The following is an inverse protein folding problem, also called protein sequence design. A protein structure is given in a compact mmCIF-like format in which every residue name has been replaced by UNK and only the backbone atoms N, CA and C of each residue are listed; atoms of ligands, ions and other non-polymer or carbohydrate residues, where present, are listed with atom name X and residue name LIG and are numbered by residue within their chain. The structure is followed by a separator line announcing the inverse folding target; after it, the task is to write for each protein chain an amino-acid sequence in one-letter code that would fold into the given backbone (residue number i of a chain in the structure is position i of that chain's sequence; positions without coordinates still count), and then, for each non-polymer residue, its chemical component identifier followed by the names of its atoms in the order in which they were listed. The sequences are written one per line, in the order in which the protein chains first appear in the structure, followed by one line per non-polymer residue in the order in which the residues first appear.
data_IF_171120157073
#
_entry.id   IF_171120157073
#
_cell.length_a   1.000
_cell.length_b   1.000
_cell.length_c   1.000
_cell.angle_alpha   90.00
_cell.angle_beta   90.00
_cell.angle_gamma   90.00
#
_symmetry.space_group_name_H-M   'P 1'
#
loop_
_entity.id
_entity.type
_entity.pdbx_description
1 polymer ?
#
# COMPACT_ATOMS: atom_id res chain seq x y z
N UNK A 1 18.65 4.48 -2.40
CA UNK A 1 17.32 4.65 -1.15
C UNK A 1 18.99 5.54 -0.10
N UNK A 2 18.50 6.90 0.10
CA UNK A 2 19.78 7.18 1.20
C UNK A 2 19.38 6.22 2.40
N UNK A 3 18.13 6.03 3.31
CA UNK A 3 17.20 5.53 3.88
C UNK A 3 17.88 3.68 4.70
N UNK A 4 18.02 3.15 3.22
CA UNK A 4 18.05 1.94 3.51
C UNK A 4 19.74 1.64 3.99
N UNK A 5 20.48 2.69 3.40
CA UNK A 5 21.89 2.74 3.66
C UNK A 5 22.21 2.90 4.92
N UNK A 6 21.19 3.45 5.80
CA UNK A 6 21.34 3.88 7.10
C UNK A 6 20.98 2.74 8.08
N UNK A 7 20.58 2.17 7.98
CA UNK A 7 19.97 1.17 8.58
C UNK A 7 18.44 1.16 8.63
N UNK A 8 17.58 1.79 8.37
CA UNK A 8 16.52 1.92 7.55
C UNK A 8 15.83 0.92 7.09
N UNK A 9 14.70 0.10 7.07
CA UNK A 9 13.61 -1.27 6.45
C UNK A 9 12.70 -0.49 6.24
N UNK A 10 12.34 -0.44 5.06
CA UNK A 10 11.01 -0.24 4.69
C UNK A 10 10.14 -0.74 4.71
N UNK A 11 9.15 -1.73 5.21
CA UNK A 11 8.12 -2.69 6.03
C UNK A 11 7.32 -2.74 4.32
N UNK A 12 7.41 -2.22 3.09
CA UNK A 12 7.33 -2.69 1.53
C UNK A 12 8.06 -3.59 1.03
N UNK A 13 8.99 -3.80 1.64
CA UNK A 13 10.39 -4.87 1.51
C UNK A 13 10.24 -6.48 2.06
N UNK A 14 9.37 -6.50 2.70
CA UNK A 14 8.63 -8.03 3.21
C UNK A 14 8.42 -9.03 1.81
N UNK A 15 8.85 -10.56 2.47
CA UNK A 15 8.19 -10.99 1.57
C UNK A 15 6.91 -11.37 0.89
N UNK A 16 6.06 -11.60 2.26
CA UNK A 16 4.83 -12.00 2.38
C UNK A 16 3.98 -10.54 2.28
N UNK A 17 3.73 -10.53 0.91
CA UNK A 17 3.12 -9.12 0.77
C UNK A 17 1.24 -9.18 -0.16
N UNK A 18 0.12 -8.44 0.58
CA UNK A 18 -0.81 -8.68 0.34
C UNK A 18 -1.25 -7.04 -0.29
N UNK A 19 -2.25 -7.34 -1.44
CA UNK A 19 -2.58 -6.01 -2.44
C UNK A 19 -2.04 -4.92 -2.30
N UNK A 20 -0.40 -5.24 -2.20
CA UNK A 20 0.15 -3.95 -3.06
C UNK A 20 -0.08 -3.44 -4.82
N UNK A 21 -1.26 -4.30 -5.14
CA UNK A 21 -2.01 -3.42 -6.60
C UNK A 21 -3.01 -2.80 -6.28
N UNK A 22 -3.32 -2.01 -5.14
CA UNK A 22 -4.20 -1.01 -4.36
C UNK A 22 -3.01 -0.07 -4.09
N UNK A 23 -3.53 0.92 -4.70
CA UNK A 23 -3.06 2.46 -3.80
C UNK A 23 -3.62 2.43 -2.75
N UNK A 24 -2.69 3.24 -2.01
CA UNK A 24 -2.67 3.57 -0.42
C UNK A 24 -3.53 4.80 -0.42
N UNK A 25 -3.23 5.92 -1.64
CA UNK A 25 -4.28 6.96 -1.35
C UNK A 25 -5.29 6.52 -3.15
N UNK A 26 -6.59 6.64 -2.47
CA UNK A 26 -7.69 6.77 -3.33
C UNK A 26 -7.37 7.28 -4.88
N UNK A 27 -6.37 8.15 -5.31
CA UNK A 27 -5.81 8.57 -6.37
C UNK A 27 -6.20 7.96 -7.65
N UNK A 28 -7.02 8.28 -8.73
CA UNK A 28 -6.63 7.46 -10.05
C UNK A 28 -6.73 8.74 -11.03
N UNK A 29 -5.46 8.13 -11.92
CA UNK A 29 -4.37 9.11 -12.77
C UNK A 29 -5.39 9.35 -13.90
N UNK A 30 -6.55 8.23 -13.84
CA UNK A 30 -6.81 7.89 -15.44
C UNK A 30 -8.59 8.85 -15.26
N UNK A 31 -8.92 8.84 -13.85
CA UNK A 31 -10.17 9.98 -13.94
C UNK A 31 -10.12 11.79 -13.69
N UNK A 32 -10.90 12.19 -13.94
CA UNK A 32 -10.64 14.21 -13.77
C UNK A 32 -10.44 14.27 -12.70
N UNK A 33 -10.42 15.71 -12.21
CA UNK A 33 -9.41 16.46 -11.32
C UNK A 33 -11.22 16.48 -10.16
N UNK A 34 -12.19 16.33 -10.54
CA UNK A 34 -13.49 17.14 -10.00
C UNK A 34 -14.12 15.53 -9.24
N UNK A 35 -13.44 14.44 -9.81
CA UNK A 35 -13.38 12.77 -9.70
C UNK A 35 -12.50 12.37 -8.55
N UNK A 36 -11.60 13.24 -8.26
CA UNK A 36 -10.52 12.52 -7.72
C UNK A 36 -11.25 12.43 -5.82
N UNK A 37 -10.92 11.32 -5.18
CA UNK A 37 -11.58 11.13 -4.02
C UNK A 37 -11.70 9.87 -3.51
N UNK A 38 -12.37 9.33 -2.79
CA UNK A 38 -12.65 7.80 -2.41
C UNK A 38 -13.52 6.83 -3.56
N UNK A 39 -12.72 6.44 -4.45
CA UNK A 39 -13.78 5.91 -5.60
C UNK A 39 -14.74 5.03 -4.64
N UNK A 40 -16.08 4.48 -5.31
CA UNK A 40 -16.62 3.80 -5.21
C UNK A 40 -16.06 2.51 -4.84
N UNK A 41 -15.42 1.71 -5.65
CA UNK A 41 -14.34 0.85 -6.18
C UNK A 41 -12.83 0.67 -5.98
N UNK A 42 -12.26 -0.39 -5.60
CA UNK A 42 -10.58 0.07 -5.12
C UNK A 42 -10.26 -0.42 -6.87
N UNK A 43 -9.43 0.53 -7.52
CA UNK A 43 -8.41 0.94 -8.76
C UNK A 43 -7.46 -0.88 -8.53
N UNK A 44 -7.45 -1.92 -9.41
CA UNK A 44 -6.17 -2.46 -9.47
C UNK A 44 -5.29 -2.36 -10.77
N UNK A 45 -4.53 -2.27 -9.83
CA UNK A 45 -3.45 -1.72 -10.97
C UNK A 45 -2.55 -2.81 -11.36
N UNK A 46 -2.68 -2.58 -13.11
CA UNK A 46 -2.29 -3.96 -13.73
C UNK A 46 -0.74 -4.10 -14.06
N UNK A 47 -0.19 -5.58 -14.46
CA UNK A 47 1.29 -5.69 -14.87
C UNK A 47 1.16 -5.00 -16.05
N UNK A 48 2.39 -4.44 -16.15
CA UNK A 48 2.78 -3.85 -17.49
C UNK A 48 4.54 -3.99 -18.06
N UNK A 49 5.01 -3.52 -18.88
CA UNK A 49 6.29 -4.06 -19.23
C UNK A 49 7.19 -2.76 -18.39
N UNK A 50 6.24 -1.93 -17.70
CA UNK A 50 6.88 -0.96 -16.90
C UNK A 50 6.54 -0.74 -15.43
N UNK A 51 5.78 -1.83 -15.26
CA UNK A 51 5.72 -2.25 -13.83
C UNK A 51 5.25 -3.89 -14.15
N UNK A 52 6.17 -4.29 -14.11
CA UNK A 52 6.18 -5.99 -13.89
C UNK A 52 5.63 -6.39 -12.89
N UNK A 53 5.51 -6.00 -11.84
CA UNK A 53 5.11 -6.83 -10.65
C UNK A 53 3.49 -6.00 -10.58
N UNK A 54 3.21 -4.80 -11.25
CA UNK A 54 1.54 -4.57 -10.75
C UNK A 54 1.22 -3.72 -9.75
N UNK A 55 2.42 -3.37 -9.29
CA UNK A 55 2.61 -2.73 -7.92
C UNK A 55 1.95 -1.61 -8.01
N UNK A 56 1.24 -0.56 -7.03
CA UNK A 56 0.46 0.53 -7.09
C UNK A 56 1.69 1.67 -6.42
N UNK A 57 1.53 2.94 -6.81
CA UNK A 57 1.98 3.98 -6.28
C UNK A 57 1.20 4.20 -4.30
N UNK A 58 2.72 4.44 -4.03
CA UNK A 58 2.70 3.88 -2.62
C UNK A 58 3.11 5.47 -2.16
N UNK A 59 2.51 6.09 -0.98
CA UNK A 59 2.75 7.25 -0.53
C UNK A 59 2.49 7.60 1.21
N UNK A 60 2.31 6.33 1.34
CA UNK A 60 2.18 5.76 2.94
C UNK A 60 3.55 4.54 3.48
N UNK A 61 4.10 4.96 3.91
CA UNK A 61 5.44 4.35 4.30
C UNK A 61 5.66 3.82 5.98
N UNK A 62 5.66 2.39 6.06
CA UNK A 62 6.25 2.65 7.27
C UNK A 62 7.47 1.69 7.48
N UNK A 63 8.23 2.48 8.05
CA UNK A 63 9.36 2.47 8.37
C UNK A 63 10.25 2.26 9.55
N UNK A 64 11.38 0.59 9.32
CA UNK A 64 11.48 0.68 10.97
C UNK A 64 13.18 1.25 11.08
N UNK A 65 13.94 0.74 12.51
CA UNK A 65 15.18 1.51 12.03
C UNK A 65 15.70 0.74 13.24
N UNK A 66 16.93 -0.52 12.70
CA UNK A 66 17.64 -0.95 13.90
C UNK A 66 18.35 -2.06 13.46
N UNK A 67 19.27 -2.68 13.82
CA UNK A 67 19.91 -3.89 13.25
C UNK A 67 19.18 -5.40 13.85
N UNK A 68 19.28 -6.41 12.86
CA UNK A 68 18.20 -7.26 13.00
C UNK A 68 16.62 -6.90 13.04
N UNK A 69 16.06 -6.33 12.95
CA UNK A 69 14.48 -6.26 12.36
C UNK A 69 14.36 -6.86 11.36
N UNK A 70 13.65 -7.46 11.14
CA UNK A 70 12.51 -8.11 10.21
C UNK A 70 11.19 -7.96 9.67
N UNK A 71 11.00 -7.74 8.66
CA UNK A 71 9.65 -7.56 8.15
C UNK A 71 9.21 -9.05 7.65
N UNK A 72 8.20 -9.53 8.19
CA UNK A 72 7.39 -10.58 8.28
C UNK A 72 6.47 -10.32 7.06
N UNK A 73 5.91 -9.40 7.33
CA UNK A 73 4.48 -9.09 6.09
C UNK A 73 4.10 -7.74 5.67
N UNK A 74 3.44 -7.79 4.83
CA UNK A 74 2.84 -6.03 4.79
C UNK A 74 1.59 -6.04 3.81
N UNK A 75 1.03 -5.54 3.66
CA UNK A 75 -0.34 -5.48 3.54
C UNK A 75 -1.08 -4.21 3.33
N UNK A 76 -1.43 -3.66 2.16
CA UNK A 76 -2.79 -2.57 1.72
C UNK A 76 -4.13 -3.04 2.08
N UNK A 77 -4.59 -2.94 3.63
CA UNK A 77 -5.82 -3.44 3.96
C UNK A 77 -7.29 -2.64 3.26
N UNK A 78 -8.16 -3.90 2.89
CA UNK A 78 -9.17 -3.19 2.12
C UNK A 78 -10.32 -4.20 2.02
N UNK A 79 -11.21 -3.14 2.66
CA UNK A 79 -12.45 -4.48 3.10
C UNK A 79 -13.70 -3.91 1.63
N UNK A 80 -14.48 -4.47 1.17
CA UNK A 80 -14.73 -4.33 0.47
C UNK A 80 -16.65 -5.36 0.65
N UNK A 81 -17.81 -4.45 0.70
CA UNK A 81 -19.05 -5.12 0.71
C UNK A 81 -19.23 -4.97 -1.16
N UNK A 82 -19.13 -6.61 -1.35
CA UNK A 82 -19.13 -7.18 -3.35
C UNK A 82 -17.85 -5.83 -3.93
N UNK A 83 -18.24 -5.45 -5.15
CA UNK A 83 -17.26 -5.41 -5.30
C UNK A 83 -16.71 -3.57 -4.80
N UNK A 84 -17.98 -3.10 -3.74
CA UNK A 84 -17.50 -1.63 -3.46
C UNK A 84 -16.66 -1.71 -2.34
N UNK A 85 -16.35 -0.26 -1.67
CA UNK A 85 -15.38 -0.13 -0.73
C UNK A 85 -16.71 -0.14 0.40
N UNK A 86 -16.28 -1.26 1.52
CA UNK A 86 -17.19 -0.92 2.73
C UNK A 86 -16.62 0.53 3.32
N UNK A 87 -17.81 1.22 3.55
CA UNK A 87 -17.83 2.19 4.55
C UNK A 87 -17.70 2.28 6.01
N UNK A 88 -18.12 1.29 6.26
CA UNK A 88 -18.46 1.04 7.92
C UNK A 88 -16.69 0.89 8.08
N UNK A 89 -15.91 0.70 7.29
CA UNK A 89 -14.24 0.30 7.34
C UNK A 89 -13.52 1.64 6.79
N UNK A 90 -13.99 2.55 6.58
CA UNK A 90 -13.77 3.90 5.98
C UNK A 90 -13.26 5.00 6.76
N UNK A 91 -12.39 4.99 7.63
CA UNK A 91 -12.15 5.83 8.56
C UNK A 91 -11.30 7.02 8.03
N UNK A 92 -10.46 7.37 6.68
CA UNK A 92 -9.82 8.25 6.18
C UNK A 92 -10.08 8.03 4.18
N UNK A 93 -9.34 9.16 3.58
CA UNK A 93 -9.36 9.55 2.45
C UNK A 93 -8.15 8.56 2.05
N UNK A 94 -7.15 7.93 2.72
CA UNK A 94 -6.18 7.29 2.68
C UNK A 94 -6.74 5.45 3.03
N UNK A 95 -5.99 4.39 2.20
CA UNK A 95 -5.98 2.93 2.99
C UNK A 95 -5.29 2.86 4.12
N UNK A 96 -5.55 1.83 4.94
CA UNK A 96 -4.55 1.22 6.31
C UNK A 96 -3.64 0.73 5.68
N UNK A 97 -2.51 1.21 6.01
CA UNK A 97 -1.20 -0.33 5.47
C UNK A 97 -1.17 -0.74 6.93
N UNK A 98 -0.82 -1.79 6.60
CA UNK A 98 -0.21 -2.61 7.57
C UNK A 98 1.10 -3.45 7.92
N UNK A 99 1.53 -3.45 8.50
CA UNK A 99 2.78 -4.33 8.39
C UNK A 99 3.53 -4.97 9.68
N UNK A 100 3.85 -6.33 9.95
CA UNK A 100 4.36 -7.03 11.10
C UNK A 100 5.77 -7.24 11.34
N UNK A 101 6.86 -6.43 12.09
CA UNK A 101 8.05 -6.85 12.28
C UNK A 101 8.57 -8.00 13.57
N UNK A 102 9.48 -8.94 13.34
CA UNK A 102 9.97 -9.76 14.18
C UNK A 102 11.47 -8.74 14.42
N UNK A 103 11.41 -8.17 15.72
CA UNK A 103 12.60 -7.94 16.60
C UNK A 103 13.91 -9.07 16.76
N UNK A 104 14.67 -8.61 16.92
CA UNK A 104 15.84 -9.80 16.87
C UNK A 104 16.07 -10.19 18.12
#
# INVERSE_FOLDING_TARGET
MALTSAGWVDAHSARLRRNIQYSTINYNPRLGEGSQGFPAAPYKFQKTKKNPKGEATRIDYIMGYGTGLRVIDYEVVIYLTGKAFNTDYQASDHQMVKATFAFP
#
